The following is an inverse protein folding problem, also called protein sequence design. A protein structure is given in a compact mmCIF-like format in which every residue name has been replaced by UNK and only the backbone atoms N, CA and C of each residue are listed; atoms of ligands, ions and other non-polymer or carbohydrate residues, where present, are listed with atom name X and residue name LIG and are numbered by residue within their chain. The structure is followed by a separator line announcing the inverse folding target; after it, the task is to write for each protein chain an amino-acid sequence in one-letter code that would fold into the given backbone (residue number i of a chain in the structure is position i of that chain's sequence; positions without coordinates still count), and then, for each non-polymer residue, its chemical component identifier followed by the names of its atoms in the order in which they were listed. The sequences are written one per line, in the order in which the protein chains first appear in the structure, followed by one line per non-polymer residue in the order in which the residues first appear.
data_IF_069225110354
#
_entry.id   IF_069225110354
#
_cell.length_a   1.000
_cell.length_b   1.000
_cell.length_c   1.000
_cell.angle_alpha   90.00
_cell.angle_beta   90.00
_cell.angle_gamma   90.00
#
_symmetry.space_group_name_H-M   'P 1'
#
loop_
_entity.id
_entity.type
_entity.pdbx_description
1 polymer ?
#
# COMPACT_ATOMS: atom_id res chain seq x y z
N UNK A 1 11.34 -9.95 -30.50
CA UNK A 1 10.39 -8.99 -29.94
C UNK A 1 10.54 -7.93 -29.54
N UNK A 2 11.36 -6.24 -29.87
CA UNK A 2 11.43 -5.46 -29.04
C UNK A 2 10.44 -5.28 -28.21
N UNK A 3 10.48 -5.69 -26.89
CA UNK A 3 9.66 -4.74 -25.64
C UNK A 3 10.71 -3.23 -25.33
N UNK A 4 9.17 -2.55 -26.28
CA UNK A 4 10.33 -1.16 -25.73
C UNK A 4 9.87 -0.71 -23.86
N UNK A 5 10.91 -0.75 -23.53
CA UNK A 5 10.41 -0.03 -21.90
C UNK A 5 10.82 1.80 -22.15
N UNK A 6 9.30 1.99 -21.96
CA UNK A 6 9.05 2.79 -21.60
C UNK A 6 9.54 3.26 -20.41
N UNK A 7 9.97 4.13 -20.09
CA UNK A 7 10.04 5.07 -18.93
C UNK A 7 9.04 6.45 -19.13
N UNK A 8 8.26 6.35 -18.10
CA UNK A 8 7.72 7.04 -17.81
C UNK A 8 8.19 8.07 -16.80
N UNK A 9 8.07 9.67 -17.20
CA UNK A 9 8.84 10.45 -15.63
C UNK A 9 8.14 10.21 -14.63
N UNK A 10 8.69 10.32 -13.69
CA UNK A 10 8.02 10.66 -12.09
C UNK A 10 6.72 11.42 -11.98
N UNK A 11 5.81 10.97 -11.57
CA UNK A 11 4.53 11.89 -11.40
C UNK A 11 4.02 12.01 -9.96
N UNK A 12 3.53 13.38 -9.57
CA UNK A 12 3.09 13.31 -8.57
C UNK A 12 1.45 12.70 -8.23
N UNK A 13 1.23 11.94 -7.02
CA UNK A 13 -0.33 11.84 -7.24
C UNK A 13 -0.58 11.83 -5.57
N UNK A 14 -1.67 12.34 -5.11
CA UNK A 14 -2.14 11.97 -3.80
C UNK A 14 -2.40 10.28 -3.41
N UNK A 15 -2.26 10.75 -2.23
CA UNK A 15 -2.26 9.44 -1.05
C UNK A 15 -3.75 8.28 -1.23
N UNK A 16 -4.89 9.43 -1.10
CA UNK A 16 -6.37 8.92 -1.53
C UNK A 16 -6.17 8.67 -2.83
N UNK A 17 -5.49 8.94 -3.94
CA UNK A 17 -5.98 8.04 -5.29
C UNK A 17 -5.36 7.11 -5.09
N UNK A 18 -4.13 6.73 -4.94
CA UNK A 18 -3.16 5.55 -4.49
C UNK A 18 -3.97 4.27 -3.82
N UNK A 19 -4.36 4.95 -3.11
CA UNK A 19 -5.38 3.89 -1.68
C UNK A 19 -6.75 3.64 -2.62
N UNK A 20 -7.01 4.27 -3.10
CA UNK A 20 -8.53 3.96 -3.48
C UNK A 20 -8.05 3.09 -4.75
N UNK A 21 -6.88 3.33 -5.46
CA UNK A 21 -6.60 2.53 -6.47
C UNK A 21 -6.58 0.77 -6.13
N UNK A 22 -5.82 0.72 -4.74
CA UNK A 22 -5.65 -0.22 -3.72
C UNK A 22 -7.15 -0.89 -3.96
N UNK A 23 -8.25 -0.30 -3.12
CA UNK A 23 -9.27 -0.44 -2.99
C UNK A 23 -10.05 -0.94 -3.87
N UNK A 24 -10.36 -0.56 -5.13
CA UNK A 24 -10.31 -1.05 -6.62
C UNK A 24 -9.81 -2.20 -7.15
N UNK A 25 -8.63 -2.49 -6.63
CA UNK A 25 -8.10 -3.72 -7.16
C UNK A 25 -7.14 -3.08 -8.15
N UNK A 26 -6.72 -1.98 -8.89
CA UNK A 26 -6.25 -1.17 -9.64
C UNK A 26 -4.67 -1.57 -9.39
N UNK A 27 -4.46 -1.59 -8.25
CA UNK A 27 -2.75 -1.66 -7.81
C UNK A 27 -2.92 -3.53 -7.12
N UNK A 28 -1.95 -3.94 -7.43
CA UNK A 28 -1.82 -5.32 -7.45
C UNK A 28 -0.09 -5.69 -6.68
N UNK A 29 -0.31 -6.99 -5.95
CA UNK A 29 0.61 -7.00 -4.78
C UNK A 29 1.00 -8.63 -5.96
N UNK A 30 2.60 -8.30 -5.89
CA UNK A 30 3.05 -9.73 -7.00
C UNK A 30 3.09 -10.84 -6.05
N UNK A 31 3.08 -12.41 -5.91
CA UNK A 31 3.55 -12.70 -5.05
C UNK A 31 5.06 -13.59 -5.06
N UNK A 32 5.95 -12.64 -5.62
CA UNK A 32 7.36 -12.62 -5.53
C UNK A 32 8.10 -11.67 -5.13
N UNK A 33 6.84 -10.70 -4.26
CA UNK A 33 7.20 -9.45 -3.25
C UNK A 33 7.54 -10.34 -1.78
N UNK A 34 8.87 -10.00 -1.48
CA UNK A 34 9.47 -10.39 0.43
C UNK A 34 7.82 -10.28 1.05
N UNK A 35 7.74 -11.11 2.15
CA UNK A 35 6.44 -10.59 3.44
C UNK A 35 7.12 -9.18 3.84
N UNK A 36 5.86 -8.58 4.14
CA UNK A 36 5.73 -7.31 5.02
C UNK A 36 6.76 -7.83 6.61
N UNK A 37 7.72 -7.06 6.55
CA UNK A 37 9.28 -7.19 7.52
C UNK A 37 8.87 -6.34 8.37
N UNK A 38 8.12 -4.78 8.13
CA UNK A 38 8.31 -3.60 9.52
C UNK A 38 7.45 -4.10 10.66
N UNK A 39 8.01 -3.46 11.19
CA UNK A 39 7.60 -3.86 12.93
C UNK A 39 6.40 -2.31 12.98
N UNK A 40 5.99 -2.54 14.04
CA UNK A 40 4.87 -1.39 14.71
C UNK A 40 5.86 0.22 14.42
N UNK A 41 7.02 -0.22 14.66
CA UNK A 41 7.66 1.03 15.02
C UNK A 41 8.24 1.78 13.72
N UNK A 42 8.43 1.10 12.46
CA UNK A 42 8.19 1.36 11.12
C UNK A 42 7.36 2.10 11.02
N UNK A 43 6.46 1.38 11.15
CA UNK A 43 4.72 2.18 10.84
C UNK A 43 4.55 3.38 11.37
N UNK A 44 4.72 3.55 12.54
CA UNK A 44 4.81 4.65 13.25
C UNK A 44 5.41 5.93 12.85
N UNK A 45 6.90 5.54 12.72
CA UNK A 45 7.86 6.31 11.93
C UNK A 45 7.49 7.15 10.64
N UNK A 46 6.65 6.36 10.05
CA UNK A 46 6.01 6.58 8.45
C UNK A 46 5.34 8.12 8.84
N UNK A 47 4.51 7.28 9.69
CA UNK A 47 3.10 7.86 9.93
C UNK A 47 2.79 9.14 10.75
N UNK A 48 4.33 9.80 11.66
CA UNK A 48 4.89 10.77 11.63
C UNK A 48 5.50 11.25 10.58
N UNK A 49 6.08 10.97 9.86
CA UNK A 49 7.13 11.77 8.35
C UNK A 49 5.92 12.46 7.82
N UNK A 50 4.54 11.71 7.90
CA UNK A 50 3.69 12.30 7.10
C UNK A 50 3.43 13.72 7.58
N UNK A 51 2.67 13.26 9.16
CA UNK A 51 2.33 14.69 10.09
C UNK A 51 3.32 15.52 9.49
N UNK A 52 4.63 15.57 9.87
CA UNK A 52 5.17 16.38 9.42
C UNK A 52 5.90 17.31 8.24
N UNK A 53 5.33 16.57 7.22
CA UNK A 53 5.54 16.38 5.70
C UNK A 53 6.70 16.39 5.15
N UNK A 54 7.72 15.07 5.50
CA UNK A 54 8.80 14.79 5.34
C UNK A 54 8.22 13.92 4.00
N UNK A 55 9.47 14.25 2.95
CA UNK A 55 9.14 13.01 1.86
C UNK A 55 9.79 11.53 2.14
N UNK A 56 8.80 10.73 2.06
CA UNK A 56 8.51 9.54 2.21
C UNK A 56 9.37 8.60 1.17
N UNK A 57 9.49 8.92 0.12
CA UNK A 57 10.29 8.53 -0.73
C UNK A 57 9.10 8.30 -2.02
N UNK A 58 9.60 7.24 -3.49
CA UNK A 58 9.03 6.98 -4.37
C UNK A 58 7.69 5.49 -4.15
N UNK A 59 6.88 5.32 -5.01
CA UNK A 59 6.32 4.33 -5.34
C UNK A 59 6.74 3.56 -6.77
N UNK A 60 7.40 2.51 -6.99
CA UNK A 60 7.14 2.06 -8.33
C UNK A 60 6.55 0.79 -8.63
N UNK A 61 6.01 1.33 -9.41
CA UNK A 61 4.74 0.60 -10.08
C UNK A 61 5.62 -0.35 -11.60
N UNK A 62 5.71 -1.32 -12.15
CA UNK A 62 5.66 -1.86 -13.66
C UNK A 62 4.28 -2.51 -14.11
N UNK A 63 3.84 -1.87 -14.98
CA UNK A 63 2.33 -1.94 -16.03
C UNK A 63 2.81 -3.17 -16.85
N UNK A 64 1.87 -4.19 -16.78
CA UNK A 64 1.97 -4.98 -17.85
C UNK A 64 0.65 -5.77 -18.00
N UNK A 65 0.86 -6.47 -19.23
CA UNK A 65 -0.56 -7.18 -19.69
C UNK A 65 -0.39 -8.56 -19.30
N UNK A 66 0.05 -8.83 -18.81
CA UNK A 66 0.94 -10.54 -18.54
C UNK A 66 -0.13 -10.34 -17.33
N UNK A 67 -0.75 -11.48 -16.63
CA UNK A 67 -1.26 -11.72 -15.39
C UNK A 67 -0.40 -12.74 -14.67
N UNK A 68 0.41 -11.90 -14.08
CA UNK A 68 1.62 -12.69 -13.45
C UNK A 68 0.57 -13.41 -11.23
N UNK A 69 0.77 -14.17 -10.99
CA UNK A 69 0.70 -14.63 -9.85
C UNK A 69 0.51 -13.55 -8.80
N UNK A 70 -0.62 -13.04 -7.87
CA UNK A 70 -0.46 -12.26 -6.78
C UNK A 70 -1.21 -12.05 -5.25
N UNK A 71 -0.73 -11.96 -4.37
CA UNK A 71 -1.33 -12.22 -3.18
C UNK A 71 -3.17 -11.60 -3.67
N UNK A 72 -3.88 -12.34 -3.00
CA UNK A 72 -5.38 -11.99 -3.09
C UNK A 72 -5.60 -10.95 -1.75
N UNK A 73 -5.07 -11.25 -0.68
CA UNK A 73 -5.58 -10.00 0.40
C UNK A 73 -3.84 -10.14 0.88
N UNK A 74 -4.14 -8.90 1.72
CA UNK A 74 -2.56 -8.02 2.26
C UNK A 74 -2.77 -7.85 4.20
N UNK A 75 -2.46 -8.77 5.10
CA UNK A 75 -2.72 -8.28 6.45
C UNK A 75 -4.43 -8.03 6.28
N UNK A 76 -5.40 -8.88 6.08
CA UNK A 76 -6.85 -9.01 6.26
C UNK A 76 -7.55 -8.16 5.28
N UNK A 77 -6.67 -7.28 3.95
CA UNK A 77 -7.62 -6.96 3.30
C UNK A 77 -7.58 -7.60 1.95
N UNK A 78 -8.78 -7.71 1.47
CA UNK A 78 -8.68 -7.88 0.30
C UNK A 78 -8.30 -7.27 -1.29
N UNK A 79 -7.68 -7.90 -2.18
CA UNK A 79 -7.03 -7.02 -3.05
C UNK A 79 -7.48 -7.55 -4.31
N UNK A 80 -7.08 -6.80 -5.46
CA UNK A 80 -7.94 -7.24 -6.70
C UNK A 80 -6.32 -8.36 -7.36
N UNK A 81 -6.84 -8.90 -8.39
CA UNK A 81 -5.92 -10.15 -9.30
C UNK A 81 -6.00 -9.45 -10.70
N UNK A 82 -4.49 -9.47 -11.07
CA UNK A 82 -4.46 -9.35 -12.39
C UNK A 82 -5.65 -10.25 -13.63
N UNK A 83 -5.46 -9.63 -14.60
CA UNK A 83 -6.18 -9.68 -16.01
C UNK A 83 -5.47 -10.01 -16.71
N UNK A 84 -5.49 -10.99 -17.73
CA UNK A 84 -4.41 -11.38 -18.85
C UNK A 84 -5.11 -10.44 -20.07
N UNK A 85 -4.16 -9.43 -20.90
CA UNK A 85 -3.76 -8.52 -21.69
C UNK A 85 -4.70 -7.46 -21.34
N UNK A 86 -5.36 -7.03 -19.96
CA UNK A 86 -5.64 -5.65 -19.67
C UNK A 86 -4.19 -5.25 -19.39
N UNK A 87 -4.59 -3.76 -18.56
CA UNK A 87 -3.20 -3.48 -17.87
C UNK A 87 -2.91 -3.53 -16.70
N UNK A 88 -2.32 -4.27 -16.40
CA UNK A 88 -2.05 -4.57 -14.71
C UNK A 88 -0.75 -4.27 -14.49
N UNK A 89 -1.20 -3.24 -12.59
CA UNK A 89 -0.11 -2.04 -12.34
C UNK A 89 0.37 -3.08 -10.96
N UNK A 90 1.62 -3.83 -11.21
CA UNK A 90 2.19 -4.02 -9.91
C UNK A 90 2.70 -3.37 -9.19
N UNK A 91 2.90 -3.55 -7.57
CA UNK A 91 4.14 -2.62 -7.14
C UNK A 91 5.37 -3.86 -7.25
N UNK A 92 6.46 -3.10 -7.38
CA UNK A 92 7.78 -3.40 -6.69
C UNK A 92 8.66 -2.98 -6.24
N UNK A 93 7.79 -1.27 -5.50
CA UNK A 93 8.64 -0.87 -4.41
C UNK A 93 7.56 -0.12 -3.89
N UNK A 94 7.88 0.14 -2.79
CA UNK A 94 7.02 1.13 -1.58
C UNK A 94 6.03 0.16 -0.98
N UNK A 95 5.96 -1.03 -1.30
CA UNK A 95 4.52 -1.59 -0.44
C UNK A 95 4.42 -1.71 0.83
N UNK A 96 5.58 -1.63 1.85
CA UNK A 96 5.74 -1.94 3.02
C UNK A 96 4.89 -0.27 3.55
N UNK A 97 5.21 0.92 2.61
CA UNK A 97 4.64 2.42 2.63
C UNK A 97 3.27 2.09 2.20
N UNK A 98 2.78 2.01 1.18
CA UNK A 98 1.38 1.76 0.93
C UNK A 98 0.53 0.80 1.48
N UNK A 99 1.16 -0.21 2.27
CA UNK A 99 0.18 -1.03 2.96
C UNK A 99 -0.03 -0.29 4.21
N UNK A 100 0.77 0.15 4.80
CA UNK A 100 0.93 0.95 6.52
C UNK A 100 -0.03 2.48 5.83
N UNK A 101 0.27 3.51 5.01
CA UNK A 101 -0.85 4.02 4.44
C UNK A 101 -2.65 4.06 4.41
N UNK A 102 -2.85 2.35 3.86
CA UNK A 102 -3.68 1.94 3.41
C UNK A 102 -4.47 1.27 5.13
N UNK A 103 -3.64 0.80 5.73
CA UNK A 103 -3.77 0.08 7.30
C UNK A 103 -4.72 1.46 7.90
N UNK A 104 -3.51 2.14 8.16
CA UNK A 104 -3.78 3.52 8.58
C UNK A 104 -5.26 4.35 8.58
N UNK A 105 -5.22 4.51 7.09
CA UNK A 105 -6.46 5.54 6.44
C UNK A 105 -7.59 4.61 6.01
N UNK A 106 -7.53 3.59 5.91
CA UNK A 106 -8.90 2.74 5.53
C UNK A 106 -9.38 2.23 7.01
N UNK A 107 -9.31 2.44 8.45
CA UNK A 107 -9.53 1.73 9.31
C UNK A 107 -10.81 2.05 8.97
N UNK A 108 -11.35 3.44 9.10
CA UNK A 108 -12.69 3.99 9.39
C UNK A 108 -13.71 3.02 8.29
N UNK A 109 -13.14 2.56 7.04
CA UNK A 109 -13.82 2.04 6.20
C UNK A 109 -14.56 0.74 6.48
N UNK A 110 -13.47 -0.17 7.77
CA UNK A 110 -13.56 -1.63 7.49
C UNK A 110 -13.75 -2.05 8.97
N UNK A 111 -14.67 -1.25 10.24
CA UNK A 111 -15.13 -1.65 11.02
C UNK A 111 -16.17 -3.26 11.16
N UNK A 112 -16.65 -3.58 9.76
CA UNK A 112 -17.15 -4.60 10.06
C UNK A 112 -16.49 -5.74 9.87
N UNK A 113 -15.43 -6.07 9.09
CA UNK A 113 -14.17 -7.03 9.37
C UNK A 113 -14.09 -7.72 10.73
N UNK A 114 -14.63 -8.25 11.34
CA UNK A 114 -14.83 -9.02 12.62
C UNK A 114 -13.62 -10.14 12.18
N UNK A 115 -13.20 -10.10 12.80
CA UNK A 115 -11.76 -11.55 12.85
C UNK A 115 -10.23 -11.32 12.71
N UNK A 116 -10.20 -10.63 11.77
CA UNK A 116 -8.93 -10.10 11.49
C UNK A 116 -8.11 -9.31 12.50
N UNK A 117 -6.74 -9.47 12.61
CA UNK A 117 -6.14 -9.08 13.21
C UNK A 117 -5.24 -7.45 13.08
N UNK A 118 -6.28 -6.39 12.85
CA UNK A 118 -5.92 -5.20 12.04
C UNK A 118 -5.22 -4.12 13.73
N UNK A 119 -4.39 -4.12 12.64
CA UNK A 119 -3.23 -2.65 13.52
C UNK A 119 -3.90 -1.39 13.93
N UNK A 120 -4.48 -1.05 14.49
CA UNK A 120 -5.24 0.62 15.24
C UNK A 120 -3.83 1.04 15.36
N UNK A 121 -3.99 2.73 14.53
CA UNK A 121 -2.96 4.09 14.60
C UNK A 121 -4.08 4.75 15.50
N UNK A 122 -3.23 5.36 15.79
CA UNK A 122 -4.31 6.19 16.90
C UNK A 122 -3.00 7.71 16.87
N UNK A 123 -3.44 8.78 17.12
CA UNK A 123 -3.15 9.93 17.40
C UNK A 123 -3.22 10.68 19.13
N UNK A 124 -2.34 10.48 19.62
CA UNK A 124 -2.21 10.67 20.86
C UNK A 124 -1.96 12.90 20.95
N UNK A 125 -3.00 13.35 20.98
CA UNK A 125 -3.23 14.53 21.35
C UNK A 125 -2.25 15.21 21.78
N UNK A 126 -1.78 14.95 23.36
CA UNK A 126 -1.26 15.04 24.32
C UNK A 126 0.21 14.95 24.29
N UNK A 127 0.67 14.11 23.71
CA UNK A 127 1.87 13.63 24.09
C UNK A 127 2.26 13.87 22.39
N UNK A 128 2.07 14.12 21.86
CA UNK A 128 2.02 14.87 20.24
C UNK A 128 2.80 13.41 19.10
N UNK A 129 2.31 12.43 19.55
CA UNK A 129 2.78 11.39 18.38
C UNK A 129 1.73 10.39 18.16
N UNK A 130 2.09 9.24 17.43
CA UNK A 130 1.50 8.23 16.88
C UNK A 130 1.86 7.46 17.91
N UNK A 131 0.46 6.37 18.11
CA UNK A 131 0.47 4.89 19.16
C UNK A 131 -0.22 4.13 18.64
N UNK A 132 0.16 2.94 18.84
CA UNK A 132 -0.45 1.45 18.49
C UNK A 132 -1.27 0.76 19.29
N UNK A 133 -2.15 0.45 19.16
CA UNK A 133 -3.11 -0.32 20.32
C UNK A 133 -2.37 -1.73 20.14
N UNK A 134 -1.91 -2.06 20.84
CA UNK A 134 -1.50 -3.45 21.71
C UNK A 134 -2.80 -4.30 21.72
#
# INVERSE_FOLDING_TARGET
MNQEIIYKDPTVDFIESLLQDITEGRLLYPKFQRPLIWDTQDKLSLLESIRIGTPIGSVLLWKSKTAIPCHASFEGFALGYPIEGNDNFYILDGLQRLSTLYMALSQIKNHNNTGLNIDYYYYDLKGNKFISQD
#
